data_IF_359551792206
#
_entry.id   IF_359551792206
#
_cell.length_a   1.000
_cell.length_b   1.000
_cell.length_c   1.000
_cell.angle_alpha   90.00
_cell.angle_beta   90.00
_cell.angle_gamma   90.00
#
_symmetry.space_group_name_H-M   'P 1'
#
loop_
_entity.id
_entity.type
_entity.pdbx_description
1 polymer ?
#
# COMPACT_ATOMS: atom_id res chain seq x y z
N UNK A 1 -74.49 -29.63 22.42
CA UNK A 1 -73.82 -29.54 21.24
C UNK A 1 -73.31 -28.37 21.32
N UNK A 2 -72.07 -28.20 21.30
CA UNK A 2 -71.24 -26.40 21.24
C UNK A 2 -70.83 -26.22 20.01
N UNK A 3 -70.88 -25.02 19.51
CA UNK A 3 -69.63 -23.93 18.76
C UNK A 3 -69.92 -23.06 18.91
N UNK A 4 -68.93 -22.51 19.13
CA UNK A 4 -68.11 -20.78 19.35
C UNK A 4 -68.02 -20.84 17.74
N UNK A 5 -68.30 -19.55 16.84
CA UNK A 5 -67.63 -18.85 15.98
C UNK A 5 -68.18 -17.21 15.84
N UNK A 6 -67.10 -16.13 15.64
CA UNK A 6 -65.70 -16.08 15.85
C UNK A 6 -65.90 -14.45 15.98
N UNK A 7 -64.99 -13.94 17.54
CA UNK A 7 -65.12 -12.57 17.11
C UNK A 7 -63.42 -12.46 16.51
N UNK A 8 -63.98 -11.59 15.25
CA UNK A 8 -63.06 -10.57 14.68
C UNK A 8 -62.71 -9.61 15.66
N UNK A 9 -61.64 -9.40 16.23
CA UNK A 9 -60.66 -8.29 16.76
C UNK A 9 -60.20 -7.43 15.95
N UNK A 10 -60.95 -6.52 15.39
CA UNK A 10 -59.50 -5.59 14.37
C UNK A 10 -58.48 -4.90 15.21
N UNK A 11 -57.13 -5.61 15.06
CA UNK A 11 -55.87 -5.37 15.19
C UNK A 11 -56.00 -4.40 14.82
N UNK A 12 -55.52 -2.76 14.91
CA UNK A 12 -55.60 -1.53 14.81
C UNK A 12 -53.85 -1.48 14.09
N UNK A 13 -53.58 -1.72 13.03
CA UNK A 13 -52.00 -1.66 13.02
C UNK A 13 -51.50 0.09 12.40
N UNK A 14 -51.17 0.75 13.85
CA UNK A 14 -50.64 1.75 13.41
C UNK A 14 -49.37 1.91 12.87
N UNK A 15 -49.28 1.95 11.66
CA UNK A 15 -48.08 1.94 10.47
C UNK A 15 -47.81 3.22 10.59
N UNK A 16 -46.34 3.72 11.95
CA UNK A 16 -45.09 4.50 12.13
C UNK A 16 -44.73 4.87 11.26
N UNK A 17 -45.04 5.21 9.60
CA UNK A 17 -44.20 5.84 9.02
C UNK A 17 -42.80 6.32 9.19
N UNK A 18 -41.66 5.78 9.87
CA UNK A 18 -40.77 6.34 9.77
C UNK A 18 -40.24 7.33 8.36
N UNK A 19 -40.77 8.82 8.60
CA UNK A 19 -39.71 9.38 7.26
C UNK A 19 -38.02 9.15 7.64
N UNK A 20 -37.85 8.22 6.88
CA UNK A 20 -36.44 8.21 6.37
C UNK A 20 -35.91 9.26 5.61
N UNK A 21 -35.60 10.25 6.06
CA UNK A 21 -34.86 11.42 5.11
C UNK A 21 -34.90 10.44 3.79
N UNK A 22 -34.89 11.14 2.37
CA UNK A 22 -34.52 10.75 1.59
C UNK A 22 -32.99 10.94 1.19
N UNK A 23 -32.43 9.88 1.19
CA UNK A 23 -30.92 10.00 1.61
C UNK A 23 -30.36 11.22 0.57
N UNK A 24 -30.00 12.65 1.15
CA UNK A 24 -28.94 12.89 -0.21
C UNK A 24 -28.26 12.29 -0.16
N UNK A 25 -27.82 11.98 -2.13
CA UNK A 25 -26.86 11.52 -2.51
C UNK A 25 -25.86 12.80 -2.28
N UNK A 26 -24.59 11.80 -2.01
CA UNK A 26 -23.32 12.61 -1.94
C UNK A 26 -22.78 13.01 -3.62
N UNK A 27 -22.66 14.37 -3.20
CA UNK A 27 -22.20 14.58 -4.65
C UNK A 27 -20.59 14.55 -4.73
N UNK A 28 -20.49 14.37 -6.38
CA UNK A 28 -19.23 13.62 -6.63
C UNK A 28 -18.16 13.97 -6.05
N UNK A 29 -17.90 15.50 -5.21
CA UNK A 29 -16.99 16.20 -4.66
C UNK A 29 -16.44 15.74 -3.42
N UNK A 30 -16.92 14.67 -3.28
CA UNK A 30 -16.58 13.43 -1.87
C UNK A 30 -15.07 13.31 -1.75
N UNK A 31 -14.33 12.81 -2.82
CA UNK A 31 -13.74 12.06 -2.97
C UNK A 31 -12.25 12.72 -4.20
N UNK A 32 -12.73 13.65 -4.42
CA UNK A 32 -11.59 14.48 -4.97
C UNK A 32 -10.20 14.65 -4.22
N UNK A 33 -9.23 14.65 -4.41
CA UNK A 33 -8.33 14.46 -3.55
C UNK A 33 -7.91 13.93 -2.17
N UNK A 34 -8.82 12.48 -2.30
CA UNK A 34 -8.41 11.45 -1.34
C UNK A 34 -7.61 10.80 -1.72
N UNK A 35 -6.22 10.85 -0.39
CA UNK A 35 -5.23 10.37 -0.98
C UNK A 35 -5.35 8.12 -0.32
N UNK A 36 -5.04 7.74 -0.62
CA UNK A 36 -5.22 6.27 0.09
C UNK A 36 -3.88 5.73 0.23
N UNK A 37 -3.79 6.42 1.36
CA UNK A 37 -2.11 5.51 2.12
C UNK A 37 -2.29 4.43 2.97
N UNK A 38 -1.45 3.22 2.45
CA UNK A 38 -0.94 2.06 2.86
C UNK A 38 0.43 1.74 3.67
N UNK A 39 0.50 2.06 4.99
CA UNK A 39 1.75 1.68 5.59
C UNK A 39 2.04 0.16 5.39
N UNK A 40 1.81 -0.64 6.71
CA UNK A 40 2.08 -2.05 6.52
C UNK A 40 1.53 -3.13 5.83
N UNK A 41 -0.10 -2.87 5.41
CA UNK A 41 -0.96 -3.90 5.41
C UNK A 41 -1.27 -3.57 4.00
N UNK A 42 -1.96 -4.45 2.77
CA UNK A 42 -2.69 -4.23 1.88
C UNK A 42 -4.09 -4.11 2.06
N UNK A 43 -4.75 -2.54 1.25
CA UNK A 43 -5.90 -2.46 0.86
C UNK A 43 -6.52 -2.20 0.37
N UNK A 44 -7.52 -3.33 -0.16
CA UNK A 44 -8.67 -3.83 -1.20
C UNK A 44 -9.77 -2.78 -0.54
N UNK A 45 -10.33 -1.72 -2.18
CA UNK A 45 -11.49 -1.14 -1.86
C UNK A 45 -11.54 -1.40 -3.32
N UNK A 46 -12.86 -1.42 -2.59
CA UNK A 46 -14.10 -1.48 -4.13
C UNK A 46 -14.38 0.05 -4.38
N UNK A 47 -14.59 -0.16 -5.61
CA UNK A 47 -15.02 0.86 -6.10
C UNK A 47 -16.19 1.02 -6.91
N UNK A 48 -17.42 2.26 -6.87
CA UNK A 48 -18.86 2.68 -7.69
C UNK A 48 -19.14 1.63 -8.57
N UNK A 49 -18.17 1.40 -9.28
CA UNK A 49 -18.17 0.45 -10.82
C UNK A 49 -17.81 -0.86 -10.58
N UNK A 50 -17.75 -1.40 -9.41
CA UNK A 50 -17.73 -2.59 -8.79
C UNK A 50 -15.64 -3.00 -9.06
N UNK A 51 -15.16 -2.19 -10.04
CA UNK A 51 -14.12 -2.70 -9.72
C UNK A 51 -12.88 -2.49 -8.30
N UNK A 52 -12.03 -3.29 -8.36
CA UNK A 52 -11.33 -3.35 -7.03
C UNK A 52 -9.97 -3.22 -7.29
N UNK A 53 -9.36 -2.30 -6.34
CA UNK A 53 -8.36 -1.81 -6.64
C UNK A 53 -7.38 -2.54 -5.34
N UNK A 54 -6.53 -2.93 -4.94
CA UNK A 54 -5.61 -3.73 -3.71
C UNK A 54 -4.41 -3.02 -4.09
N UNK A 55 -4.18 -1.73 -3.42
CA UNK A 55 -3.12 -1.66 -3.17
C UNK A 55 -2.04 -2.13 -2.12
N UNK A 56 -0.78 -2.83 -2.01
CA UNK A 56 0.23 -3.68 -1.16
C UNK A 56 0.59 -2.62 -0.25
N UNK A 57 1.58 -3.46 0.62
CA UNK A 57 2.16 -2.42 1.75
C UNK A 57 2.87 -1.49 1.00
N UNK A 58 3.17 -0.43 2.11
CA UNK A 58 4.04 1.08 1.78
C UNK A 58 3.64 1.90 0.84
N UNK A 59 2.30 1.73 0.12
CA UNK A 59 1.67 2.28 -1.19
C UNK A 59 0.81 3.31 -0.99
N UNK A 60 0.84 4.08 -1.60
CA UNK A 60 0.23 5.45 -1.80
C UNK A 60 -0.38 5.84 -3.29
N UNK A 61 -2.02 6.08 -3.28
CA UNK A 61 -2.40 5.88 -4.11
C UNK A 61 -3.51 7.03 -3.87
N UNK A 62 -3.16 8.50 -4.66
CA UNK A 62 -4.41 9.30 -5.23
C UNK A 62 -5.54 9.01 -6.03
N UNK A 63 -6.97 9.16 -5.49
CA UNK A 63 -7.92 9.20 -5.96
C UNK A 63 -7.76 11.06 -6.87
N UNK A 64 -7.03 11.14 -8.53
CA UNK A 64 -6.68 12.27 -8.50
C UNK A 64 -8.01 12.89 -9.89
N UNK A 65 -9.07 12.18 -9.71
CA UNK A 65 -10.64 12.21 -10.42
C UNK A 65 -11.17 11.56 -10.87
N UNK A 66 -12.07 11.84 -10.88
CA UNK A 66 -13.83 10.58 -10.97
C UNK A 66 -14.61 10.99 -11.75
N UNK A 67 -14.98 11.10 -13.23
CA UNK A 67 -16.11 11.83 -14.21
C UNK A 67 -16.58 10.63 -14.87
N UNK A 68 -17.71 10.48 -15.49
CA UNK A 68 -18.51 9.77 -16.36
C UNK A 68 -17.62 8.72 -17.17
N UNK A 69 -16.64 9.42 -17.55
CA UNK A 69 -16.04 8.94 -18.82
C UNK A 69 -14.76 8.31 -18.39
N UNK A 70 -14.01 8.52 -17.83
CA UNK A 70 -12.73 8.28 -16.78
C UNK A 70 -12.39 8.57 -15.52
N UNK A 71 -12.09 7.33 -14.79
CA UNK A 71 -11.23 7.45 -13.31
C UNK A 71 -9.88 7.68 -13.49
N UNK A 72 -9.09 8.55 -12.62
CA UNK A 72 -7.90 8.94 -12.75
C UNK A 72 -7.32 8.58 -11.40
N UNK A 73 -6.49 7.23 -11.25
CA UNK A 73 -5.39 6.97 -9.97
C UNK A 73 -4.13 7.60 -10.61
N UNK A 74 -3.46 8.48 -9.43
CA UNK A 74 -2.21 8.77 -9.33
C UNK A 74 -1.79 7.55 -8.10
N UNK A 75 -0.17 6.45 -9.03
CA UNK A 75 0.35 6.03 -7.48
C UNK A 75 1.30 6.85 -7.19
N UNK A 76 1.84 7.20 -6.29
CA UNK A 76 2.74 7.85 -5.92
C UNK A 76 4.15 7.56 -5.23
N UNK A 77 3.48 6.09 -4.79
CA UNK A 77 4.70 5.04 -4.00
C UNK A 77 4.28 3.79 -4.33
N UNK A 78 4.97 2.86 -4.12
CA UNK A 78 4.55 1.28 -3.39
C UNK A 78 4.27 0.56 -5.11
N UNK A 79 3.06 -0.44 -4.98
CA UNK A 79 2.20 -0.97 -6.02
C UNK A 79 0.69 -1.13 -5.31
N UNK A 80 0.11 -1.52 -6.85
CA UNK A 80 -0.97 -1.45 -7.01
C UNK A 80 -1.36 -2.57 -7.74
N UNK A 81 -2.70 -3.44 -7.33
CA UNK A 81 -3.24 -4.37 -8.40
C UNK A 81 -4.68 -4.08 -8.89
N UNK A 82 -4.85 -3.88 -9.80
CA UNK A 82 -6.40 -3.41 -10.48
C UNK A 82 -6.80 -4.76 -10.76
N UNK A 83 -8.01 -4.84 -10.72
CA UNK A 83 -9.17 -5.74 -11.35
C UNK A 83 -10.51 -4.80 -12.02
N UNK A 84 -10.44 -4.69 -13.32
CA UNK A 84 -11.49 -3.18 -13.57
C UNK A 84 -12.35 -3.76 -14.12
N UNK A 85 -13.66 -3.42 -13.91
CA UNK A 85 -14.64 -3.91 -14.32
C UNK A 85 -15.09 -3.20 -16.15
N UNK A 86 -15.57 -4.47 -16.86
CA UNK A 86 -15.58 -3.81 -18.53
C UNK A 86 -16.81 -2.81 -18.20
N UNK A 87 -16.61 -1.56 -18.97
CA UNK A 87 -16.93 -0.70 -19.37
C UNK A 87 -16.76 -0.02 -20.75
N UNK A 88 -17.95 0.31 -21.59
CA UNK A 88 -17.46 0.63 -23.27
C UNK A 88 -17.14 2.21 -23.09
N UNK A 89 -18.06 2.87 -21.82
CA UNK A 89 -17.63 4.39 -22.21
C UNK A 89 -16.88 5.50 -20.58
N UNK A 90 -16.25 4.20 -20.05
CA UNK A 90 -15.37 4.71 -19.21
C UNK A 90 -13.61 4.28 -19.09
N UNK A 91 -12.82 5.20 -19.39
CA UNK A 91 -11.84 4.53 -19.32
C UNK A 91 -11.00 4.61 -17.18
N UNK A 92 -10.45 3.86 -17.90
CA UNK A 92 -9.29 3.40 -15.64
C UNK A 92 -8.47 3.93 -16.56
N UNK A 93 -7.65 4.61 -15.89
CA UNK A 93 -6.46 5.28 -15.56
C UNK A 93 -5.31 5.47 -14.57
N UNK A 94 -4.39 4.37 -14.83
CA UNK A 94 -3.39 5.01 -13.57
C UNK A 94 -2.12 5.62 -13.96
N UNK A 95 -2.15 6.98 -13.36
CA UNK A 95 -0.73 7.49 -13.90
C UNK A 95 0.44 7.42 -12.63
N UNK A 96 1.74 6.71 -13.27
CA UNK A 96 2.83 6.63 -12.45
C UNK A 96 4.12 7.11 -12.62
N UNK A 97 4.97 8.47 -12.09
CA UNK A 97 5.86 9.21 -12.83
C UNK A 97 6.10 9.67 -13.97
N UNK A 98 4.58 9.96 -14.42
CA UNK A 98 4.61 10.32 -15.28
C UNK A 98 4.31 9.56 -16.86
N UNK A 99 4.27 8.03 -16.49
CA UNK A 99 3.84 7.24 -17.21
C UNK A 99 2.42 6.85 -16.65
N UNK A 100 1.61 7.08 -18.07
CA UNK A 100 0.14 6.62 -17.68
C UNK A 100 -0.21 5.16 -18.52
N UNK A 101 -1.06 4.75 -17.71
CA UNK A 101 -1.67 3.27 -17.98
C UNK A 101 -3.51 3.05 -18.00
N UNK A 102 -3.73 3.13 -19.20
CA UNK A 102 -5.19 3.07 -19.75
C UNK A 102 -5.36 1.56 -20.13
N UNK A 103 -6.83 1.49 -19.39
CA UNK A 103 -7.48 0.43 -19.57
C UNK A 103 -9.15 0.02 -19.90
N UNK A 104 -9.95 -1.05 -20.30
CA UNK A 104 -11.35 -0.61 -20.06
C UNK A 104 -11.72 -1.41 -19.49
N UNK A 105 -11.14 -2.66 -19.07
CA UNK A 105 -11.72 -3.73 -18.51
C UNK A 105 -10.59 -4.74 -18.40
N UNK A 106 -9.99 -5.11 -17.37
CA UNK A 106 -8.31 -5.82 -17.19
C UNK A 106 -7.90 -5.74 -15.54
N UNK A 107 -7.07 -6.93 -15.70
CA UNK A 107 -6.79 -7.24 -14.37
C UNK A 107 -5.14 -7.09 -15.04
N UNK A 108 -4.57 -6.20 -14.00
CA UNK A 108 -3.19 -5.77 -14.51
C UNK A 108 -2.77 -5.43 -12.66
N UNK A 109 -0.86 -4.99 -12.58
CA UNK A 109 -0.18 -4.36 -11.47
C UNK A 109 0.35 -3.12 -11.98
N UNK A 110 0.46 -2.51 -11.00
CA UNK A 110 1.90 -1.29 -11.32
C UNK A 110 2.59 -1.20 -10.16
N UNK A 111 3.58 -0.95 -10.43
CA UNK A 111 4.81 -1.10 -9.17
C UNK A 111 5.55 -0.31 -9.67
N UNK A 112 5.79 0.69 -8.31
CA UNK A 112 6.72 2.03 -8.42
C UNK A 112 8.08 1.48 -7.78
N UNK A 113 8.99 1.30 -7.92
CA UNK A 113 9.98 1.18 -6.73
C UNK A 113 11.64 2.03 -7.33
N UNK A 114 12.00 3.08 -6.45
CA UNK A 114 12.90 3.89 -7.03
C UNK A 114 12.49 4.80 -7.42
N UNK A 115 13.43 4.73 -9.24
CA UNK A 115 13.10 5.14 -10.60
C UNK A 115 12.35 4.51 -11.80
N UNK A 116 12.08 3.25 -11.48
CA UNK A 116 11.47 2.33 -12.17
C UNK A 116 10.69 1.97 -11.89
N UNK A 117 9.38 2.04 -12.87
CA UNK A 117 8.05 1.92 -13.28
C UNK A 117 7.64 0.11 -14.19
N UNK A 118 7.26 -0.65 -13.18
CA UNK A 118 6.88 -1.97 -13.76
C UNK A 118 5.32 -2.16 -14.38
N UNK A 119 4.89 -2.30 -15.15
CA UNK A 119 3.66 -2.93 -15.65
C UNK A 119 3.63 -4.02 -16.09
N UNK A 120 2.66 -4.93 -15.78
CA UNK A 120 2.15 -6.44 -15.58
C UNK A 120 1.10 -6.36 -15.99
N UNK A 121 0.42 -7.47 -17.09
CA UNK A 121 -1.27 -7.49 -17.59
C UNK A 121 -1.32 -9.03 -16.97
N UNK A 122 -2.29 -9.30 -16.51
CA UNK A 122 -3.01 -10.83 -15.78
C UNK A 122 -3.77 -11.33 -16.57
N UNK A 123 -5.11 -10.40 -17.12
CA UNK A 123 -5.79 -10.78 -18.09
C UNK A 123 -6.26 -9.22 -18.60
N UNK A 124 -6.52 -9.36 -19.70
CA UNK A 124 -7.19 -8.02 -20.71
C UNK A 124 -5.83 -7.77 -21.71
N UNK A 125 -6.10 -6.01 -21.73
CA UNK A 125 -4.62 -5.70 -22.36
C UNK A 125 -4.75 -4.05 -21.56
N UNK A 126 -3.69 -3.55 -21.69
CA UNK A 126 -3.23 -2.12 -21.48
C UNK A 126 -2.54 -1.65 -22.42
N UNK A 127 -2.99 -0.10 -22.05
CA UNK A 127 -2.27 0.84 -23.11
C UNK A 127 -1.66 1.46 -21.92
N UNK A 128 -0.33 1.15 -22.54
CA UNK A 128 0.97 2.15 -21.42
C UNK A 128 1.49 3.31 -22.48
N UNK A 129 1.57 4.48 -22.05
CA UNK A 129 1.98 5.80 -22.45
C UNK A 129 3.12 6.14 -21.82
N UNK A 130 4.57 6.52 -22.10
CA UNK A 130 5.39 7.03 -21.80
C UNK A 130 5.64 8.74 -21.75
N UNK A 131 6.31 8.75 -20.90
CA UNK A 131 6.67 10.69 -20.60
C UNK A 131 7.83 10.70 -21.48
N UNK A 132 7.41 11.81 -22.10
CA UNK A 132 8.35 12.51 -23.62
C UNK A 132 8.34 13.17 -24.12
N UNK A 133 8.70 13.42 -25.11
CA UNK A 133 8.03 14.58 -26.28
C UNK A 133 7.27 14.20 -27.52
N UNK A 134 7.77 12.59 -27.50
CA UNK A 134 6.94 11.98 -29.05
C UNK A 134 5.89 10.74 -28.43
N UNK A 135 5.73 10.80 -26.88
CA UNK A 135 5.00 10.14 -25.90
C UNK A 135 4.49 9.07 -26.42
N UNK A 136 5.31 8.40 -26.64
CA UNK A 136 5.17 6.58 -26.75
C UNK A 136 4.15 5.71 -26.14
N UNK A 137 3.33 5.16 -27.34
CA UNK A 137 2.24 4.34 -26.79
C UNK A 137 2.09 3.36 -27.03
N UNK A 138 2.25 2.09 -25.61
CA UNK A 138 2.39 0.85 -26.05
C UNK A 138 1.67 -0.32 -25.38
N UNK A 139 1.01 -1.01 -26.28
CA UNK A 139 -0.04 -1.53 -26.24
C UNK A 139 0.89 -3.34 -25.22
N UNK A 140 -0.32 -3.91 -24.24
CA UNK A 140 0.59 -5.31 -23.59
C UNK A 140 -1.05 -5.74 -23.71
N UNK A 141 -0.65 -7.09 -23.77
CA UNK A 141 -1.43 -7.84 -23.54
C UNK A 141 -1.70 -8.76 -22.66
N UNK A 142 -2.18 -9.80 -21.91
CA UNK A 142 -2.31 -10.61 -21.19
C UNK A 142 -1.55 -11.56 -20.87
N UNK A 143 -0.44 -11.54 -19.80
CA UNK A 143 1.00 -12.33 -19.81
C UNK A 143 2.08 -11.34 -20.45
N UNK A 144 1.76 -10.47 -20.66
CA UNK A 144 2.94 -9.55 -20.90
C UNK A 144 3.69 -8.34 -19.58
N UNK A 145 4.47 -8.24 -19.98
CA UNK A 145 5.07 -7.11 -18.70
C UNK A 145 6.19 -6.35 -19.40
N UNK A 146 5.93 -4.79 -18.96
CA UNK A 146 6.83 -4.25 -19.54
C UNK A 146 7.64 -3.26 -18.24
N UNK A 147 8.45 -2.64 -18.54
CA UNK A 147 9.40 -2.00 -17.17
C UNK A 147 10.08 -0.60 -18.17
N UNK A 148 10.17 0.57 -17.03
CA UNK A 148 11.23 1.70 -17.34
C UNK A 148 12.11 2.21 -16.73
N UNK A 149 12.99 2.62 -16.76
CA UNK A 149 14.03 2.91 -15.89
C UNK A 149 13.99 4.94 -15.42
N UNK A 150 12.92 5.84 -15.37
CA UNK A 150 13.18 6.76 -15.61
C UNK A 150 14.51 8.09 -15.60
N UNK A 151 15.30 7.56 -14.94
CA UNK A 151 16.43 7.92 -14.36
C UNK A 151 17.44 7.74 -15.82
N UNK A 152 17.37 6.56 -16.51
CA UNK A 152 18.04 6.36 -17.38
C UNK A 152 17.16 7.19 -18.54
N UNK A 153 15.55 7.61 -18.74
CA UNK A 153 15.02 8.30 -20.23
C UNK A 153 15.72 9.86 -19.97
N UNK A 154 16.01 10.41 -19.08
CA UNK A 154 16.39 11.98 -18.91
C UNK A 154 18.40 11.99 -19.14
N UNK A 155 18.83 9.99 -19.64
CA UNK A 155 20.11 10.50 -20.11
C UNK A 155 19.93 9.95 -21.95
N UNK A 156 18.84 8.83 -21.44
CA UNK A 156 18.86 8.42 -23.09
C UNK A 156 18.41 9.26 -24.10
N UNK A 157 17.98 10.18 -23.70
CA UNK A 157 17.42 11.22 -24.61
C UNK A 157 18.62 11.95 -25.15
N UNK A 158 19.65 11.94 -24.65
CA UNK A 158 20.95 12.66 -24.41
C UNK A 158 22.29 11.55 -25.34
N UNK A 159 21.66 10.42 -24.81
CA UNK A 159 22.54 9.18 -25.42
C UNK A 159 22.16 7.84 -26.32
N UNK A 160 22.02 8.19 -27.56
CA UNK A 160 21.63 7.18 -28.79
C UNK A 160 22.63 7.95 -29.78
N UNK A 161 23.74 6.80 -30.36
CA UNK A 161 24.07 6.68 -31.52
C UNK A 161 24.70 7.92 -32.35
N UNK A 162 25.76 7.68 -33.31
CA UNK A 162 27.02 6.84 -33.49
C UNK A 162 28.17 7.88 -33.64
N UNK A 163 29.82 7.62 -33.09
CA UNK A 163 30.41 7.80 -33.45
C UNK A 163 31.72 6.47 -34.02
N UNK A 164 32.39 6.50 -35.10
CA UNK A 164 33.42 7.64 -35.37
C UNK A 164 33.05 7.42 -37.11
N UNK A 165 33.98 8.18 -38.12
CA UNK A 165 35.40 8.67 -38.05
C UNK A 165 36.03 10.21 -37.97
N UNK A 166 36.93 10.91 -38.90
CA UNK A 166 37.79 11.87 -38.47
C UNK A 166 37.85 12.85 -39.89
N UNK A 167 37.49 14.01 -39.48
CA UNK A 167 38.45 15.37 -40.35
C UNK A 167 38.62 16.43 -39.55
N UNK A 168 39.56 17.36 -39.83
CA UNK A 168 39.76 17.85 -38.78
C UNK A 168 39.66 19.65 -38.77
N UNK A 169 39.60 20.16 -37.40
CA UNK A 169 39.86 21.90 -37.62
C UNK A 169 38.99 22.86 -37.99
N UNK A 170 39.00 23.99 -37.97
CA UNK A 170 40.03 24.39 -36.65
C UNK A 170 38.67 25.59 -35.47
N UNK A 171 39.59 25.54 -34.30
CA UNK A 171 38.99 26.07 -33.03
C UNK A 171 38.48 27.87 -32.96
N UNK A 172 37.56 28.47 -32.82
CA UNK A 172 36.99 29.41 -32.79
C UNK A 172 36.24 29.55 -31.28
N UNK A 173 37.52 30.48 -30.54
CA UNK A 173 36.89 30.62 -29.27
C UNK A 173 35.82 31.60 -28.98
N UNK A 174 35.02 31.47 -28.35
CA UNK A 174 33.97 32.60 -27.72
C UNK A 174 33.76 33.02 -26.65
N UNK A 175 33.23 34.07 -25.69
CA UNK A 175 33.93 34.25 -24.46
C UNK A 175 32.59 34.09 -23.49
N UNK A 176 33.08 33.57 -22.49
CA UNK A 176 31.83 34.03 -21.27
C UNK A 176 31.59 35.39 -20.67
N UNK A 177 30.16 35.40 -20.35
CA UNK A 177 29.58 36.76 -19.90
C UNK A 177 29.14 36.29 -18.25
N UNK A 178 29.23 37.20 -17.29
CA UNK A 178 29.41 36.99 -15.91
C UNK A 178 28.03 37.58 -15.35
N UNK A 179 28.10 36.22 -14.28
CA UNK A 179 27.06 36.76 -12.49
C UNK A 179 25.60 37.07 -12.93
N UNK A 180 24.84 36.44 -11.75
CA UNK A 180 23.95 36.86 -11.12
C UNK A 180 22.82 36.59 -11.31
N UNK A 181 22.29 35.59 -10.89
CA UNK A 181 20.87 35.38 -10.24
C UNK A 181 20.47 34.62 -9.52
N UNK A 182 19.43 35.65 -8.33
CA UNK A 182 19.53 34.94 -6.92
C UNK A 182 18.87 34.04 -6.60
N UNK A 183 19.53 33.48 -5.98
CA UNK A 183 18.79 32.35 -5.08
C UNK A 183 17.57 32.84 -4.08
N UNK A 184 16.26 32.02 -4.33
CA UNK A 184 15.70 32.21 -3.31
C UNK A 184 15.21 30.99 -2.50
N UNK A 185 15.44 30.76 -0.99
CA UNK A 185 15.12 29.93 -0.47
C UNK A 185 13.81 29.30 -0.60
N UNK A 186 14.19 28.07 -0.36
CA UNK A 186 12.26 27.19 0.28
C UNK A 186 12.08 27.42 1.15
N UNK A 187 10.52 27.29 1.35
CA UNK A 187 9.89 27.53 2.33
C UNK A 187 10.31 26.18 3.38
N UNK A 188 10.72 26.73 4.78
CA UNK A 188 11.01 26.24 5.68
C UNK A 188 10.05 25.32 6.70
N UNK A 189 9.68 24.23 6.46
CA UNK A 189 8.43 23.64 7.14
C UNK A 189 8.89 23.35 8.74
N UNK A 190 8.75 23.70 10.00
CA UNK A 190 8.63 23.29 11.17
C UNK A 190 9.99 23.15 12.03
N UNK A 191 10.36 24.03 12.68
CA UNK A 191 11.08 24.02 13.46
C UNK A 191 10.05 23.14 14.61
N UNK A 192 9.72 22.51 15.64
CA UNK A 192 11.30 22.31 16.34
C UNK A 192 11.66 20.53 16.65
N UNK A 193 13.20 20.11 16.84
CA UNK A 193 13.81 19.20 17.74
C UNK A 193 14.81 19.28 17.19
N UNK A 194 15.57 20.28 17.54
CA UNK A 194 17.37 20.57 18.02
C UNK A 194 17.38 20.45 19.47
N UNK A 195 17.69 19.65 20.35
CA UNK A 195 18.35 18.83 22.01
C UNK A 195 19.77 18.91 21.39
N UNK A 196 20.22 18.56 22.33
CA UNK A 196 21.84 17.99 21.98
C UNK A 196 22.36 16.75 22.46
N UNK A 197 22.32 16.67 20.50
CA UNK A 197 23.06 15.38 20.64
C UNK A 197 22.52 13.82 20.80
N UNK A 198 20.69 13.85 20.18
CA UNK A 198 20.21 13.23 21.38
C UNK A 198 19.83 11.64 20.93
N UNK A 199 19.29 10.91 21.77
CA UNK A 199 18.71 9.67 21.73
C UNK A 199 17.94 9.61 19.93
N UNK A 200 18.56 9.33 19.30
CA UNK A 200 17.75 8.75 18.00
C UNK A 200 16.28 8.24 18.37
N UNK A 201 15.50 9.70 17.82
CA UNK A 201 14.05 9.90 17.84
C UNK A 201 13.31 8.35 17.34
N UNK A 202 12.12 7.97 17.78
CA UNK A 202 11.42 6.70 17.59
C UNK A 202 11.38 6.53 15.91
N UNK A 203 11.53 7.58 14.95
CA UNK A 203 11.20 7.86 13.75
C UNK A 203 12.47 7.44 13.16
N UNK A 204 13.31 8.24 13.41
CA UNK A 204 14.77 7.55 12.71
C UNK A 204 15.04 6.47 13.02
N UNK A 205 15.04 5.32 13.80
CA UNK A 205 15.28 4.35 14.81
C UNK A 205 13.98 3.39 13.44
N UNK A 206 12.89 3.74 13.00
CA UNK A 206 12.06 3.15 12.37
C UNK A 206 12.57 2.88 11.22
N UNK A 207 12.80 4.18 10.52
CA UNK A 207 13.58 4.43 9.00
C UNK A 207 14.95 3.93 8.50
N UNK A 208 15.61 3.89 9.61
CA UNK A 208 17.12 3.12 9.85
C UNK A 208 16.53 1.82 9.66
N UNK A 209 15.52 1.16 10.53
CA UNK A 209 15.46 -0.02 10.47
C UNK A 209 14.89 -0.68 9.52
N UNK A 210 14.20 0.00 8.57
CA UNK A 210 13.49 -0.36 7.25
C UNK A 210 14.97 -0.01 6.35
N UNK A 211 15.79 0.80 6.58
CA UNK A 211 16.64 0.95 5.39
C UNK A 211 17.93 -0.39 5.72
N UNK A 212 17.78 -1.10 6.67
CA UNK A 212 18.75 -2.04 7.04
C UNK A 212 17.70 -3.33 6.23
N UNK A 213 16.69 -3.44 6.66
CA UNK A 213 15.94 -4.78 6.23
C UNK A 213 15.72 -4.85 5.03
N UNK A 214 15.57 -3.65 4.20
CA UNK A 214 15.73 -3.03 2.36
C UNK A 214 16.96 -3.70 2.21
N UNK A 215 18.01 -3.25 2.86
CA UNK A 215 19.31 -3.61 2.46
C UNK A 215 20.05 -5.06 2.81
N UNK A 216 18.88 -6.06 3.39
CA UNK A 216 19.60 -6.93 3.65
C UNK A 216 20.02 -7.63 4.81
N UNK A 217 20.54 -6.44 5.88
CA UNK A 217 20.53 -6.30 7.18
C UNK A 217 20.08 -6.45 8.50
N UNK A 218 19.64 -7.99 8.79
CA UNK A 218 18.63 -8.40 9.64
C UNK A 218 19.23 -7.91 10.90
N UNK A 219 20.94 -7.62 11.28
CA UNK A 219 21.22 -7.38 12.65
C UNK A 219 20.70 -6.31 12.70
N UNK A 220 21.04 -5.10 12.05
CA UNK A 220 21.05 -3.88 12.29
C UNK A 220 19.64 -3.10 12.08
N UNK A 221 18.22 -3.96 11.60
CA UNK A 221 17.45 -3.55 11.53
C UNK A 221 16.58 -4.09 13.03
N UNK A 222 17.26 -5.50 13.40
CA UNK A 222 16.41 -5.98 15.00
C UNK A 222 16.89 -5.25 15.69
N UNK A 223 18.50 -4.57 15.53
CA UNK A 223 18.61 -3.56 17.15
C UNK A 223 18.21 -2.23 16.96
N UNK A 224 17.70 -1.94 15.80
CA UNK A 224 17.07 -0.44 15.35
C UNK A 224 15.39 -0.84 16.25
N UNK A 225 15.14 -1.56 15.35
CA UNK A 225 13.37 -1.96 16.16
C UNK A 225 13.77 -2.34 17.61
N UNK A 226 14.77 -2.67 18.10
CA UNK A 226 14.67 -3.32 19.68
C UNK A 226 14.52 -2.35 20.58
N UNK A 227 15.72 -0.84 19.63
CA UNK A 227 15.77 0.55 20.45
C UNK A 227 14.66 1.09 20.19
N UNK A 228 13.99 0.92 19.43
CA UNK A 228 12.65 1.58 19.20
C UNK A 228 11.42 1.51 20.05
N UNK A 229 11.36 -0.10 20.46
CA UNK A 229 10.51 -0.72 21.46
C UNK A 229 11.06 -0.54 22.98
N UNK A 230 12.27 -0.24 23.11
CA UNK A 230 12.57 -0.10 24.44
C UNK A 230 12.81 1.78 24.94
N UNK A 231 13.05 2.11 23.74
CA UNK A 231 12.76 3.49 24.47
C UNK A 231 11.60 4.69 24.02
N UNK A 232 10.87 4.21 23.05
CA UNK A 232 9.71 4.82 22.88
C UNK A 232 8.18 3.77 22.82
N UNK A 233 8.21 2.72 23.98
CA UNK A 233 7.15 2.32 24.06
C UNK A 233 5.79 2.42 23.63
N UNK A 234 5.67 4.26 23.49
CA UNK A 234 3.87 4.53 23.46
C UNK A 234 3.70 5.01 22.14
N UNK A 235 5.04 5.24 21.23
CA UNK A 235 5.25 6.08 19.99
C UNK A 235 4.21 4.99 18.85
N UNK A 236 3.58 5.89 17.82
CA UNK A 236 2.55 4.97 16.94
C UNK A 236 3.10 4.13 16.22
N UNK A 237 4.41 4.11 15.79
CA UNK A 237 5.08 3.43 15.11
C UNK A 237 5.63 2.14 15.90
N UNK A 238 5.59 1.77 17.46
CA UNK A 238 5.61 0.75 17.93
C UNK A 238 5.27 -0.57 18.06
N UNK A 239 3.94 -0.67 17.16
CA UNK A 239 3.16 -1.49 17.18
C UNK A 239 3.51 -2.26 15.86
N UNK A 240 3.72 -1.28 14.47
CA UNK A 240 4.32 -1.56 13.25
C UNK A 240 5.74 -2.63 13.34
N UNK A 241 6.98 -1.16 14.48
CA UNK A 241 8.05 -1.73 14.86
C UNK A 241 7.85 -3.19 15.48
N UNK A 242 7.08 -3.95 16.11
CA UNK A 242 7.03 -5.29 17.09
C UNK A 242 6.52 -6.11 16.07
N UNK A 243 5.68 -5.52 15.06
CA UNK A 243 5.19 -6.81 13.63
C UNK A 243 6.38 -7.37 12.83
N UNK A 244 7.19 -6.12 12.51
CA UNK A 244 8.16 -6.17 11.83
C UNK A 244 9.82 -7.06 12.45
N UNK A 245 9.44 -6.67 13.65
CA UNK A 245 10.76 -7.65 14.38
C UNK A 245 10.02 -8.95 14.35
N UNK A 246 9.22 -9.01 15.12
CA UNK A 246 8.58 -10.32 15.27
C UNK A 246 8.39 -10.95 13.41
N UNK A 247 8.29 -10.43 12.66
CA UNK A 247 8.17 -11.25 11.38
C UNK A 247 10.09 -11.78 11.02
N UNK A 248 11.02 -10.72 11.54
CA UNK A 248 12.43 -11.13 11.03
C UNK A 248 12.88 -12.17 12.22
N UNK A 249 12.28 -12.34 13.38
CA UNK A 249 12.60 -13.02 14.18
C UNK A 249 12.44 -14.42 13.84
N UNK A 250 11.29 -14.47 12.93
CA UNK A 250 10.63 -15.92 12.49
C UNK A 250 11.18 -16.26 11.55
N UNK A 251 11.45 -15.11 10.38
CA UNK A 251 11.60 -15.61 9.34
C UNK A 251 13.06 -15.71 8.55
N UNK A 252 13.96 -15.02 9.16
CA UNK A 252 15.65 -14.41 9.14
C UNK A 252 16.22 -14.71 10.17
N UNK A 253 15.85 -14.91 11.84
CA UNK A 253 16.57 -15.26 12.82
C UNK A 253 16.17 -16.63 13.32
N UNK A 254 14.81 -17.06 12.17
CA UNK A 254 14.66 -19.38 13.50
C UNK A 254 14.39 -18.75 14.85
N UNK A 255 14.01 -17.61 15.47
CA UNK A 255 13.67 -17.51 16.57
C UNK A 255 11.91 -17.30 17.08
N UNK A 256 11.60 -18.59 16.93
CA UNK A 256 9.86 -18.44 17.60
C UNK A 256 10.03 -17.51 18.51
N UNK A 257 10.54 -18.04 19.52
CA UNK A 257 10.16 -18.04 20.64
C UNK A 257 10.45 -16.20 21.25
N UNK A 258 11.36 -16.05 20.57
CA UNK A 258 11.42 -14.40 21.11
C UNK A 258 11.01 -13.58 20.05
N UNK A 259 9.91 -13.62 19.04
CA UNK A 259 9.16 -13.68 18.16
C UNK A 259 7.75 -13.11 19.22
N UNK A 260 7.32 -14.42 19.82
CA UNK A 260 6.36 -14.19 20.24
C UNK A 260 5.65 -12.98 21.54
N UNK A 261 6.47 -11.85 22.34
CA UNK A 261 6.36 -11.54 22.40
C UNK A 261 6.46 -9.77 22.09
N UNK A 262 6.80 -9.64 20.78
CA UNK A 262 7.03 -8.89 20.05
C UNK A 262 5.99 -8.81 19.11
N UNK A 263 4.95 -9.62 18.89
CA UNK A 263 3.86 -10.08 17.96
C UNK A 263 2.96 -10.05 18.96
N UNK A 264 2.81 -10.12 20.43
CA UNK A 264 1.75 -10.27 21.53
C UNK A 264 1.59 -8.27 21.56
N UNK A 265 2.59 -7.74 22.02
CA UNK A 265 2.91 -6.35 21.93
C UNK A 265 2.48 -5.79 20.66
N UNK A 266 2.58 -6.02 19.42
CA UNK A 266 1.95 -5.82 17.81
C UNK A 266 0.23 -6.24 17.96
N UNK A 267 -0.30 -7.40 18.10
CA UNK A 267 -1.60 -7.52 18.72
C UNK A 267 -2.65 -7.00 19.22
N UNK A 268 -1.72 -6.01 20.78
CA UNK A 268 -1.86 -5.66 21.79
C UNK A 268 -2.06 -3.98 21.25
N UNK A 269 -1.36 -3.22 20.38
CA UNK A 269 -1.25 -1.53 20.24
C UNK A 269 -1.77 -1.87 18.65
N UNK A 270 -1.93 -2.68 17.93
CA UNK A 270 -2.42 -2.39 16.49
C UNK A 270 -3.19 -1.15 16.23
N UNK A 271 -2.90 -0.07 15.69
CA UNK A 271 -3.64 1.01 15.31
C UNK A 271 -5.08 0.79 13.98
N UNK A 272 -4.64 -0.50 13.67
CA UNK A 272 -5.56 -0.51 12.72
C UNK A 272 -6.09 -2.32 12.80
N UNK A 273 -7.43 -2.70 12.13
CA UNK A 273 -8.00 -3.68 12.60
C UNK A 273 -7.22 -5.06 11.25
N UNK A 274 -6.40 -4.41 10.27
CA UNK A 274 -5.67 -5.11 9.45
C UNK A 274 -4.39 -5.51 10.08
N UNK A 275 -3.47 -4.74 10.58
CA UNK A 275 -2.19 -5.07 11.34
C UNK A 275 -2.21 -5.96 12.37
N UNK A 276 -3.23 -5.63 12.93
CA UNK A 276 -4.06 -6.98 14.27
C UNK A 276 -4.33 -7.82 13.84
N UNK A 277 -4.95 -8.10 12.04
CA UNK A 277 -5.47 -9.15 11.95
C UNK A 277 -4.71 -9.90 11.65
N UNK A 278 -3.11 -9.20 10.62
CA UNK A 278 -1.83 -9.67 10.23
C UNK A 278 -0.63 -10.28 11.60
N UNK A 279 -0.45 -9.35 12.47
CA UNK A 279 0.02 -9.86 13.61
C UNK A 279 -0.20 -10.85 14.45
N UNK A 280 -1.65 -11.12 14.68
CA UNK A 280 -2.39 -12.30 15.17
C UNK A 280 -2.31 -13.55 14.58
N UNK A 281 -2.66 -13.56 13.07
CA UNK A 281 -1.73 -14.22 12.22
C UNK A 281 -0.54 -15.22 12.32
N UNK A 282 0.56 -14.06 12.95
CA UNK A 282 1.80 -14.22 12.69
C UNK A 282 2.26 -14.62 14.67
N UNK A 283 1.17 -14.25 15.18
CA UNK A 283 1.52 -14.64 16.86
C UNK A 283 1.07 -15.85 16.65
N UNK A 284 0.17 -16.64 15.94
CA UNK A 284 -0.34 -17.86 16.11
C UNK A 284 1.29 -18.95 15.43
N UNK A 285 1.54 -18.14 14.42
CA UNK A 285 2.77 -18.98 13.66
C UNK A 285 3.83 -19.46 14.36
N UNK A 286 4.16 -18.24 15.62
CA UNK A 286 5.03 -18.01 16.33
C UNK A 286 5.07 -19.14 17.46
N UNK A 287 3.97 -19.27 17.69
CA UNK A 287 3.29 -20.14 18.81
C UNK A 287 3.20 -21.28 18.53
N UNK A 288 3.10 -21.97 16.98
CA UNK A 288 3.28 -23.22 16.52
C UNK A 288 4.87 -23.54 15.81
N UNK A 289 5.62 -22.72 15.70
CA UNK A 289 6.86 -22.78 15.40
C UNK A 289 7.85 -23.02 16.98
N UNK A 290 7.30 -22.59 17.88
CA UNK A 290 7.98 -22.69 19.45
C UNK A 290 7.67 -23.70 19.90
N UNK A 291 6.61 -24.45 19.60
CA UNK A 291 5.93 -25.67 19.92
C UNK A 291 4.60 -25.52 21.12
N UNK A 292 4.48 -24.11 21.09
CA UNK A 292 3.51 -23.74 22.72
C UNK A 292 2.51 -23.93 22.25
N UNK A 293 1.73 -24.95 21.53
CA UNK A 293 0.69 -25.69 21.00
C UNK A 293 -1.00 -25.25 21.78
N UNK A 294 -0.39 -25.01 23.65
CA UNK A 294 -1.39 -24.82 24.11
C UNK A 294 -2.33 -22.97 23.81
N UNK A 295 -1.13 -21.78 23.87
CA UNK A 295 -1.56 -20.94 23.37
C UNK A 295 -1.41 -20.70 21.83
N UNK A 296 -1.09 -21.35 21.04
CA UNK A 296 -1.25 -21.57 19.31
C UNK A 296 -2.71 -21.60 19.44
N UNK A 297 -3.11 -22.89 19.99
CA UNK A 297 -5.17 -23.22 20.05
C UNK A 297 -5.54 -22.29 20.37
N UNK A 298 -5.77 -21.72 21.18
CA UNK A 298 -5.82 -20.29 21.99
C UNK A 298 -6.08 -19.29 21.06
N UNK A 299 -5.16 -18.42 20.38
CA UNK A 299 -4.91 -17.64 19.80
C UNK A 299 -5.22 -17.87 18.21
N UNK A 300 -5.41 -19.26 17.88
CA UNK A 300 -6.28 -19.53 16.81
C UNK A 300 -7.47 -19.67 16.70
N UNK A 301 -8.33 -19.75 17.93
CA UNK A 301 -9.76 -19.61 18.64
C UNK A 301 -9.80 -17.94 17.88
N UNK A 302 -8.93 -17.17 19.02
CA UNK A 302 -9.47 -15.71 18.72
C UNK A 302 -9.06 -15.12 16.91
N UNK A 303 -8.52 -15.78 16.80
CA UNK A 303 -8.53 -15.21 15.33
C UNK A 303 -9.20 -15.46 14.47
N UNK A 304 -10.08 -16.64 14.58
CA UNK A 304 -11.24 -17.42 13.65
C UNK A 304 -12.52 -16.73 14.47
N UNK A 305 -12.52 -16.39 15.67
CA UNK A 305 -13.56 -15.67 16.11
C UNK A 305 -13.83 -14.41 15.42
N UNK A 306 -12.04 -13.47 15.43
CA UNK A 306 -12.26 -12.30 15.34
C UNK A 306 -12.57 -11.74 13.59
N UNK A 307 -11.94 -12.86 13.21
CA UNK A 307 -11.82 -12.36 11.60
C UNK A 307 -12.26 -13.74 10.17
N UNK A 308 -13.31 -14.09 10.69
CA UNK A 308 -13.81 -15.72 10.05
C UNK A 308 -13.88 -15.33 8.39
N UNK A 309 -13.96 -14.24 8.10
CA UNK A 309 -13.45 -14.17 6.37
C UNK A 309 -12.18 -13.13 6.27
N UNK A 310 -11.00 -13.10 7.04
CA UNK A 310 -9.84 -12.75 7.28
C UNK A 310 -9.07 -13.73 6.13
N UNK A 311 -7.97 -12.49 5.99
CA UNK A 311 -6.66 -13.37 4.68
C UNK A 311 -6.14 -14.61 5.34
N UNK A 312 -5.72 -14.77 6.20
CA UNK A 312 -5.28 -15.97 6.54
C UNK A 312 -5.89 -17.23 7.39
N UNK A 313 -7.27 -16.66 7.14
CA UNK A 313 -8.04 -17.98 7.79
C UNK A 313 -7.39 -18.89 7.16
N UNK A 314 -7.47 -19.68 5.82
CA UNK A 314 -6.56 -21.28 5.46
C UNK A 314 -5.32 -21.45 6.36
N UNK A 315 -4.21 -20.52 6.39
CA UNK A 315 -3.16 -20.91 7.55
C UNK A 315 -2.74 -20.46 8.40
N UNK A 316 -3.97 -19.90 9.20
CA UNK A 316 -4.08 -20.00 10.80
C UNK A 316 -5.18 -21.71 11.13
N UNK A 317 -6.14 -22.05 10.02
CA UNK A 317 -6.75 -22.82 10.39
C UNK A 317 -5.64 -24.14 10.54
N UNK A 318 -4.78 -24.61 9.41
CA UNK A 318 -3.87 -25.38 9.12
C UNK A 318 -2.69 -25.46 10.08
N UNK A 319 -2.53 -24.66 11.32
CA UNK A 319 -1.74 -24.91 12.32
C UNK A 319 -2.14 -25.22 13.74
N UNK A 320 -1.65 -25.44 14.38
CA UNK A 320 -1.55 -25.82 15.99
C UNK A 320 -2.35 -27.10 16.16
N UNK A 321 -1.51 -28.13 15.58
CA UNK A 321 -3.00 -29.57 16.33
C UNK A 321 -3.44 -29.72 17.65
N UNK A 322 -4.69 -30.50 17.40
CA UNK A 322 -5.36 -30.21 18.03
C UNK A 322 -4.64 -31.79 19.15
N UNK A 323 -3.66 -32.41 19.06
CA UNK A 323 -3.10 -33.71 19.26
C UNK A 323 -1.67 -33.31 19.61
#
# INVERSE_FOLDING_TARGET
>A
MWAPLGGFVVSLAVIVALLVPRATQPTASAWENTALETAGDSLSVRLEDDSRIELSAYSRVELAGSTPNALRLRLERGSVRCNVTRRRDRHFIVAARGVEVRVLGTRFSVSMADSRVDVAVDEGSVEVRTPGAAGITRRLLSGERWSIDLDVMDRELVSGETAPTPAPSPSTRRRSPPASGKARPAPSAGANDQGPLEAASARELFDSANLARRAGDVESAVRAYEMLLARHPRDARAALAAFELGRLKLERLGDPAGAVPVLELAVAQAPSAGLREDALARLVQALAASGDYERCREERRTYLERYPKGVHVATVTARCPDR
#
